data_IF_337980816265
#
_entry.id   IF_337980816265
#
_cell.length_a   1.000
_cell.length_b   1.000
_cell.length_c   1.000
_cell.angle_alpha   90.00
_cell.angle_beta   90.00
_cell.angle_gamma   90.00
#
_symmetry.space_group_name_H-M   'P 1'
#
loop_
_entity.id
_entity.type
_entity.pdbx_description
1 polymer ?
#
# COMPACT_ATOMS: atom_id res chain seq x y z
N UNK A 1 -17.21 32.48 -0.93
CA UNK A 1 -17.84 32.92 -2.81
C UNK A 1 -17.99 31.28 -2.91
N UNK A 2 -19.18 31.29 -3.39
CA UNK A 2 -19.36 29.72 -3.83
C UNK A 2 -19.62 29.63 -5.49
N UNK A 3 -18.53 28.57 -5.84
CA UNK A 3 -18.81 28.22 -7.15
C UNK A 3 -20.41 27.93 -7.77
N UNK A 4 -20.79 28.42 -8.59
CA UNK A 4 -21.42 28.43 -9.82
C UNK A 4 -21.95 27.69 -10.44
N UNK A 5 -22.22 26.18 -10.86
CA UNK A 5 -22.05 25.43 -11.54
C UNK A 5 -23.19 25.60 -12.64
N UNK A 6 -22.86 25.80 -13.73
CA UNK A 6 -23.66 26.09 -15.24
C UNK A 6 -23.32 25.30 -16.42
N UNK A 7 -24.04 24.64 -16.76
CA UNK A 7 -24.44 23.45 -17.62
C UNK A 7 -25.04 24.16 -18.83
N UNK A 8 -24.24 24.53 -19.83
CA UNK A 8 -24.51 24.54 -21.21
C UNK A 8 -23.67 23.82 -22.53
N UNK A 9 -24.65 24.08 -23.44
CA UNK A 9 -23.13 23.68 -24.64
C UNK A 9 -22.35 24.26 -26.06
N UNK A 10 -23.08 26.08 -25.06
CA UNK A 10 -22.47 26.65 -25.96
C UNK A 10 -21.04 27.03 -25.92
N UNK A 11 -19.97 27.78 -26.69
CA UNK A 11 -18.69 27.81 -26.01
C UNK A 11 -19.01 28.60 -24.79
N UNK A 12 -17.70 28.53 -24.09
CA UNK A 12 -17.62 29.34 -22.38
C UNK A 12 -17.89 30.90 -22.96
N UNK A 13 -17.41 31.85 -23.80
CA UNK A 13 -17.56 33.01 -24.37
C UNK A 13 -19.17 33.49 -24.21
N UNK A 14 -19.83 32.77 -25.15
CA UNK A 14 -21.31 32.92 -25.00
C UNK A 14 -21.83 32.84 -24.04
N UNK A 15 -21.61 31.75 -23.23
CA UNK A 15 -22.06 31.40 -22.39
C UNK A 15 -21.73 32.56 -20.98
N UNK A 16 -20.95 33.24 -21.28
CA UNK A 16 -20.20 34.34 -20.27
C UNK A 16 -21.17 35.27 -20.32
N UNK A 17 -21.39 35.90 -21.86
CA UNK A 17 -21.97 36.72 -21.76
C UNK A 17 -23.46 36.42 -21.70
N UNK A 18 -24.48 35.90 -21.62
CA UNK A 18 -25.45 35.09 -21.70
C UNK A 18 -25.83 34.67 -19.75
N UNK A 19 -24.77 34.39 -19.33
CA UNK A 19 -24.82 34.27 -17.75
C UNK A 19 -24.57 35.87 -17.26
N UNK A 20 -23.82 36.84 -17.29
CA UNK A 20 -23.97 38.45 -17.40
C UNK A 20 -25.20 38.63 -17.68
N UNK A 21 -25.69 39.23 -18.76
CA UNK A 21 -26.95 39.47 -19.05
C UNK A 21 -28.42 39.05 -17.98
N UNK A 22 -28.11 37.80 -17.94
CA UNK A 22 -29.39 37.08 -16.92
C UNK A 22 -29.05 37.67 -15.94
N UNK A 23 -28.07 37.70 -15.21
CA UNK A 23 -27.40 37.81 -13.67
C UNK A 23 -27.59 39.74 -13.55
N UNK A 24 -27.59 40.31 -14.52
CA UNK A 24 -27.26 41.95 -14.29
C UNK A 24 -28.84 42.35 -14.60
N UNK A 25 -29.43 41.62 -14.97
CA UNK A 25 -31.46 41.97 -14.89
C UNK A 25 -31.90 41.28 -13.66
N UNK A 26 -31.35 41.03 -12.76
CA UNK A 26 -32.17 40.49 -11.24
C UNK A 26 -31.38 40.72 -9.81
N UNK A 27 -29.78 41.00 -10.70
CA UNK A 27 -28.87 41.16 -8.92
C UNK A 27 -28.31 42.20 -9.77
N UNK A 28 -27.99 43.19 -9.28
CA UNK A 28 -27.02 44.33 -9.72
C UNK A 28 -25.70 44.47 -8.81
N UNK A 29 -25.30 43.33 -8.16
CA UNK A 29 -25.01 43.02 -7.37
C UNK A 29 -23.29 42.05 -7.15
N UNK A 30 -23.76 41.41 -8.45
CA UNK A 30 -22.87 39.83 -8.60
C UNK A 30 -21.94 39.87 -9.44
N UNK A 31 -20.80 40.81 -9.75
CA UNK A 31 -19.65 40.77 -11.10
C UNK A 31 -19.27 39.20 -10.80
N UNK A 32 -19.59 38.85 -12.36
CA UNK A 32 -18.94 37.47 -13.37
C UNK A 32 -17.31 37.72 -12.83
N UNK A 33 -16.42 37.34 -12.48
CA UNK A 33 -15.08 37.58 -11.85
C UNK A 33 -14.46 36.44 -12.82
N UNK A 34 -15.05 35.73 -13.44
CA UNK A 34 -14.56 34.44 -14.44
C UNK A 34 -15.08 33.34 -14.42
N UNK A 35 -15.26 33.28 -15.86
CA UNK A 35 -16.29 31.79 -16.33
C UNK A 35 -14.69 30.79 -16.65
N UNK A 36 -14.07 30.07 -16.14
CA UNK A 36 -13.89 28.86 -16.47
C UNK A 36 -14.07 27.33 -17.08
N UNK A 37 -14.12 27.24 -18.16
CA UNK A 37 -14.61 25.80 -18.34
C UNK A 37 -14.20 25.08 -17.66
N UNK A 38 -15.12 23.61 -16.96
CA UNK A 38 -14.48 22.82 -16.36
C UNK A 38 -13.37 21.59 -16.49
N UNK A 39 -13.02 21.59 -17.99
CA UNK A 39 -12.14 20.81 -18.30
C UNK A 39 -11.11 21.35 -18.25
N UNK A 40 -10.78 22.79 -17.36
CA UNK A 40 -9.18 23.41 -17.28
C UNK A 40 -9.35 22.94 -16.11
N UNK A 41 -10.16 23.19 -14.97
CA UNK A 41 -9.89 22.96 -13.55
C UNK A 41 -9.96 21.63 -13.45
N UNK A 42 -10.61 20.99 -14.25
CA UNK A 42 -10.34 19.06 -13.95
C UNK A 42 -8.99 18.59 -14.29
N UNK A 43 -8.25 19.60 -15.72
CA UNK A 43 -7.36 19.63 -15.99
C UNK A 43 -5.73 19.77 -14.82
N UNK A 44 -6.35 21.35 -14.47
CA UNK A 44 -5.02 21.30 -13.34
C UNK A 44 -5.19 20.48 -12.05
N UNK A 45 -6.55 20.07 -11.82
CA UNK A 45 -6.46 18.93 -10.56
C UNK A 45 -5.81 17.71 -11.01
N UNK A 46 -5.98 17.24 -12.09
CA UNK A 46 -5.54 16.05 -12.54
C UNK A 46 -4.07 16.03 -12.49
N UNK A 47 -3.47 17.03 -13.09
CA UNK A 47 -1.59 17.41 -12.97
C UNK A 47 -1.28 17.15 -11.42
N UNK A 48 -1.86 18.05 -10.95
CA UNK A 48 -1.54 17.97 -9.46
C UNK A 48 -1.39 17.16 -8.43
N UNK A 49 -2.88 16.06 -8.71
CA UNK A 49 -3.07 14.99 -8.21
C UNK A 49 -2.35 13.50 -8.71
N UNK A 50 -2.15 13.63 -9.90
CA UNK A 50 -0.69 12.75 -10.91
C UNK A 50 0.53 12.97 -10.02
N UNK A 51 1.25 13.82 -10.23
CA UNK A 51 3.00 14.10 -9.41
C UNK A 51 2.46 13.74 -8.20
N UNK A 52 1.60 14.22 -7.38
CA UNK A 52 1.68 13.77 -5.09
C UNK A 52 1.14 12.01 -5.24
N UNK A 53 0.18 11.22 -6.33
CA UNK A 53 0.41 10.43 -6.88
C UNK A 53 1.97 9.49 -6.79
N UNK A 54 2.46 10.29 -8.21
CA UNK A 54 3.70 9.47 -8.55
C UNK A 54 4.87 9.58 -7.31
N UNK A 55 4.85 10.70 -6.74
CA UNK A 55 5.51 10.95 -5.09
C UNK A 55 5.41 9.80 -4.06
N UNK A 56 4.13 9.58 -4.01
CA UNK A 56 3.39 8.27 -2.84
C UNK A 56 3.79 7.34 -3.15
N UNK A 57 3.63 6.83 -4.23
CA UNK A 57 3.82 5.21 -5.02
C UNK A 57 4.98 5.29 -5.28
N UNK A 58 6.07 6.11 -5.57
CA UNK A 58 7.59 5.48 -5.36
C UNK A 58 8.11 5.49 -3.68
N UNK A 59 7.24 6.25 -2.69
CA UNK A 59 7.73 6.24 -1.49
C UNK A 59 7.62 4.80 -0.73
N UNK A 60 6.13 4.54 -1.51
CA UNK A 60 5.29 3.14 -0.67
C UNK A 60 6.10 2.09 -1.39
N UNK A 61 6.55 2.30 -2.51
CA UNK A 61 7.28 0.57 -3.02
C UNK A 61 8.61 0.20 -2.29
N UNK A 62 9.08 1.65 -2.04
CA UNK A 62 10.38 1.69 -1.15
C UNK A 62 10.32 1.16 -0.06
N UNK A 63 9.32 1.60 0.83
CA UNK A 63 8.49 0.96 2.27
C UNK A 63 8.09 -0.60 2.40
N UNK A 64 7.72 -0.90 1.06
CA UNK A 64 7.31 -2.36 0.45
C UNK A 64 8.94 -3.52 0.48
N UNK A 65 9.70 -3.15 -0.09
CA UNK A 65 11.00 -3.59 -0.50
C UNK A 65 11.84 -3.44 0.66
N UNK A 66 11.47 -2.09 1.76
CA UNK A 66 12.78 -2.39 2.79
C UNK A 66 11.78 -2.96 4.17
N UNK A 67 10.80 -3.62 3.63
CA UNK A 67 9.70 -4.48 4.75
C UNK A 67 10.02 -5.92 4.68
N UNK A 68 10.02 -6.00 3.39
CA UNK A 68 10.63 -7.21 2.64
C UNK A 68 11.86 -7.56 2.79
N UNK A 69 12.69 -6.75 3.15
CA UNK A 69 14.44 -7.03 3.46
C UNK A 69 14.34 -7.27 4.66
N UNK A 70 13.44 -6.58 5.49
CA UNK A 70 13.88 -6.55 7.48
C UNK A 70 13.10 -7.80 7.43
N UNK A 71 11.87 -8.26 7.02
CA UNK A 71 11.33 -9.52 7.39
C UNK A 71 12.35 -10.88 7.00
N UNK A 72 13.05 -10.57 5.64
CA UNK A 72 13.45 -11.13 5.27
C UNK A 72 14.88 -12.15 6.07
N UNK A 73 15.86 -10.98 6.56
CA UNK A 73 16.95 -10.71 7.51
C UNK A 73 16.29 -11.36 9.21
N UNK A 74 15.14 -10.90 9.05
CA UNK A 74 14.49 -10.96 10.40
C UNK A 74 14.30 -13.15 10.24
N UNK A 75 14.12 -13.89 9.51
CA UNK A 75 13.66 -15.07 9.35
C UNK A 75 14.96 -15.45 8.86
N UNK A 76 16.03 -15.20 8.80
CA UNK A 76 17.44 -15.72 8.18
C UNK A 76 17.97 -15.53 9.68
N UNK A 77 18.18 -14.63 10.34
CA UNK A 77 18.25 -14.82 11.79
C UNK A 77 17.78 -15.85 12.87
N UNK A 78 16.55 -15.98 12.68
CA UNK A 78 15.87 -16.79 13.07
C UNK A 78 16.37 -18.39 13.12
N UNK A 79 16.74 -19.02 11.69
CA UNK A 79 16.76 -19.99 10.84
C UNK A 79 18.04 -20.27 11.83
N UNK A 80 19.45 -19.18 11.70
CA UNK A 80 20.57 -19.73 12.04
C UNK A 80 20.85 -19.12 13.52
N UNK A 81 20.20 -18.89 14.35
CA UNK A 81 20.08 -18.85 16.07
C UNK A 81 19.32 -20.10 16.26
N UNK A 82 18.59 -20.70 14.98
CA UNK A 82 17.80 -22.26 15.92
C UNK A 82 18.56 -23.43 15.07
N UNK A 83 19.66 -23.29 14.67
CA UNK A 83 19.60 -24.47 14.00
C UNK A 83 20.34 -25.63 14.83
N UNK A 84 21.37 -25.53 15.95
CA UNK A 84 21.26 -26.18 17.10
C UNK A 84 19.76 -27.18 17.08
N UNK A 85 18.66 -26.89 17.66
CA UNK A 85 17.53 -27.17 17.49
C UNK A 85 16.76 -28.16 16.80
N UNK A 86 17.58 -27.69 15.38
CA UNK A 86 17.03 -28.34 13.82
C UNK A 86 17.99 -29.92 13.75
N UNK A 87 19.23 -29.51 14.12
CA UNK A 87 19.86 -30.34 13.89
C UNK A 87 19.85 -31.60 14.87
N UNK A 88 19.11 -31.38 16.13
CA UNK A 88 19.30 -32.65 17.13
C UNK A 88 17.58 -32.80 16.76
N UNK A 89 16.43 -32.29 16.06
CA UNK A 89 15.92 -32.88 15.77
C UNK A 89 15.88 -34.20 14.63
N UNK A 90 16.66 -33.44 13.44
CA UNK A 90 17.40 -34.46 12.21
C UNK A 90 18.06 -35.85 12.86
N UNK A 91 19.12 -35.63 13.81
CA UNK A 91 19.57 -36.58 14.38
C UNK A 91 18.47 -37.77 15.28
N UNK A 92 17.48 -36.88 15.86
CA UNK A 92 16.26 -37.90 16.01
C UNK A 92 15.47 -38.74 15.00
N UNK A 93 15.63 -38.46 13.63
CA UNK A 93 14.97 -39.13 12.87
C UNK A 93 14.03 -37.99 11.87
N UNK A 94 14.09 -36.48 12.46
CA UNK A 94 12.91 -35.92 11.76
C UNK A 94 13.42 -35.29 10.04
N UNK A 95 12.51 -35.92 9.56
CA UNK A 95 13.14 -35.52 7.79
C UNK A 95 12.77 -33.98 7.39
N UNK A 96 13.42 -34.18 6.47
CA UNK A 96 13.65 -32.59 5.94
C UNK A 96 12.06 -31.50 5.25
N UNK A 97 11.00 -32.26 5.31
CA UNK A 97 9.93 -31.52 5.24
C UNK A 97 9.47 -31.64 6.34
N UNK A 98 9.38 -31.95 7.57
CA UNK A 98 9.12 -31.59 8.87
C UNK A 98 9.94 -30.37 9.25
N UNK A 99 11.09 -30.33 8.84
CA UNK A 99 11.61 -28.96 9.13
C UNK A 99 11.34 -28.13 8.25
N UNK A 100 11.07 -28.20 7.13
CA UNK A 100 10.51 -26.62 6.04
C UNK A 100 8.90 -26.50 6.58
N UNK A 101 8.37 -27.71 7.37
CA UNK A 101 7.09 -26.69 6.96
C UNK A 101 7.04 -25.84 8.37
N UNK A 102 7.59 -26.61 9.59
CA UNK A 102 8.18 -25.85 11.10
C UNK A 102 8.21 -24.54 10.50
N UNK A 103 9.57 -24.02 10.21
CA UNK A 103 9.85 -22.81 9.69
C UNK A 103 8.87 -21.92 9.00
N UNK A 104 7.93 -22.54 7.75
CA UNK A 104 7.22 -21.55 7.40
C UNK A 104 5.46 -21.28 8.29
N UNK A 105 5.54 -22.41 9.12
CA UNK A 105 4.89 -22.58 10.02
C UNK A 105 4.47 -21.11 11.37
N UNK A 106 6.21 -20.67 11.34
CA UNK A 106 6.62 -19.78 12.29
C UNK A 106 6.99 -18.26 11.48
N UNK A 107 7.04 -18.51 10.61
CA UNK A 107 7.12 -17.46 9.34
C UNK A 107 5.38 -16.81 9.40
N UNK A 108 4.80 -17.62 8.96
CA UNK A 108 3.03 -17.50 9.22
C UNK A 108 2.63 -16.87 10.26
N UNK A 109 2.71 -17.58 12.06
CA UNK A 109 2.89 -17.16 12.85
C UNK A 109 2.83 -16.32 13.36
N UNK A 110 4.19 -15.34 12.61
CA UNK A 110 4.85 -14.22 13.38
C UNK A 110 4.00 -12.91 11.85
N UNK A 111 3.81 -13.79 10.58
CA UNK A 111 3.52 -12.88 9.91
C UNK A 111 2.28 -12.07 9.78
N UNK A 112 1.53 -13.10 9.42
CA UNK A 112 -0.10 -13.25 9.63
C UNK A 112 -0.61 -11.31 10.83
N UNK A 113 0.05 -11.89 11.86
CA UNK A 113 -0.73 -10.99 12.83
C UNK A 113 0.00 -9.22 12.71
N UNK A 114 1.34 -9.32 12.03
CA UNK A 114 1.94 -7.98 11.83
C UNK A 114 1.18 -7.68 10.85
N UNK A 115 0.78 -8.09 9.54
CA UNK A 115 -0.02 -8.19 8.13
C UNK A 115 -1.12 -6.88 8.69
N UNK A 116 -1.58 -7.81 9.33
CA UNK A 116 -3.38 -7.62 10.17
C UNK A 116 -3.46 -6.53 10.95
N UNK A 117 -2.19 -6.33 11.81
CA UNK A 117 -2.28 -4.82 12.72
C UNK A 117 -2.04 -3.76 11.43
N UNK A 118 -0.92 -4.09 10.81
CA UNK A 118 -0.68 -3.10 9.82
C UNK A 118 -1.63 -2.59 8.84
N UNK A 119 -2.76 -3.15 7.95
CA UNK A 119 -3.59 -2.92 7.21
C UNK A 119 -4.74 -2.52 8.24
N UNK A 120 -4.94 -2.75 9.37
CA UNK A 120 -5.79 -1.97 10.33
C UNK A 120 -5.14 -0.68 10.84
N UNK A 121 -4.18 -0.36 11.17
CA UNK A 121 -3.62 0.78 11.26
C UNK A 121 -3.76 1.89 10.20
N UNK A 122 -3.15 1.34 8.90
CA UNK A 122 -3.35 1.88 7.50
C UNK A 122 -4.68 2.57 7.70
N UNK A 123 -5.69 1.74 7.68
CA UNK A 123 -7.38 1.85 7.28
C UNK A 123 -7.68 2.97 8.54
N UNK A 124 -7.43 3.18 9.85
CA UNK A 124 -7.45 4.45 10.99
C UNK A 124 -7.10 5.23 10.43
N UNK A 125 -5.48 5.18 9.69
CA UNK A 125 -5.03 6.46 9.66
C UNK A 125 -5.13 7.01 8.04
N UNK A 126 -5.89 6.78 6.99
CA UNK A 126 -6.54 7.01 6.23
C UNK A 126 -7.98 6.97 6.71
N UNK A 127 -8.42 7.15 7.21
CA UNK A 127 -9.57 7.53 8.17
C UNK A 127 -9.50 8.99 8.83
N UNK A 128 -8.41 8.85 9.51
CA UNK A 128 -8.11 10.15 10.34
C UNK A 128 -7.56 11.59 9.02
N UNK A 129 -6.97 11.36 7.89
CA UNK A 129 -6.59 11.60 6.78
C UNK A 129 -7.52 12.95 6.01
N UNK A 130 -9.13 11.96 6.24
CA UNK A 130 -10.02 12.08 4.89
C UNK A 130 -10.79 13.49 5.29
N UNK A 131 -10.59 13.74 6.72
CA UNK A 131 -11.42 14.97 6.93
C UNK A 131 -11.01 16.39 6.61
N UNK A 132 -9.10 16.55 6.09
CA UNK A 132 -8.32 17.86 6.06
C UNK A 132 -7.79 17.58 4.40
N UNK A 133 -7.64 16.32 4.01
CA UNK A 133 -6.40 16.60 2.78
C UNK A 133 -7.40 15.58 1.10
N UNK A 134 -8.13 14.58 1.77
CA UNK A 134 -8.97 13.84 0.76
C UNK A 134 -9.76 13.28 0.51
N UNK A 135 -10.61 14.34 -0.77
CA UNK A 135 -11.50 13.84 -1.42
C UNK A 135 -11.53 12.90 -2.33
N UNK A 136 -10.77 11.59 -1.91
CA UNK A 136 -10.67 10.38 -2.86
C UNK A 136 -11.55 9.67 -2.55
N UNK A 137 -12.54 9.41 -4.03
CA UNK A 137 -13.21 8.38 -4.16
C UNK A 137 -12.22 7.09 -4.36
N UNK A 138 -11.51 6.60 -3.38
CA UNK A 138 -10.75 5.32 -2.80
C UNK A 138 -11.65 4.06 -2.87
N UNK A 139 -11.87 3.52 -3.36
CA UNK A 139 -12.46 2.02 -3.68
C UNK A 139 -11.65 1.13 -2.37
N UNK A 140 -12.38 1.81 -1.24
CA UNK A 140 -11.53 1.13 -0.31
C UNK A 140 -11.50 0.01 0.33
N UNK A 141 -12.30 -0.94 0.07
CA UNK A 141 -12.25 -2.42 -0.27
C UNK A 141 -11.20 -2.85 -1.42
N UNK A 142 -11.26 -2.69 -2.06
CA UNK A 142 -10.24 -3.09 -3.44
C UNK A 142 -9.24 -2.72 -2.70
N UNK A 143 -8.14 -1.24 -2.02
CA UNK A 143 -7.22 -1.44 -2.11
C UNK A 143 -6.86 -2.02 -0.89
N UNK A 144 -7.53 -2.31 0.25
CA UNK A 144 -7.46 -3.25 1.29
C UNK A 144 -7.49 -4.10 1.05
N UNK A 145 -7.77 -5.43 0.12
CA UNK A 145 -7.88 -6.57 -0.21
C UNK A 145 -6.29 -6.47 -1.24
N UNK A 146 -5.87 -5.86 -2.35
CA UNK A 146 -4.43 -5.21 -2.63
C UNK A 146 -3.68 -5.80 -2.06
N UNK A 147 -3.86 -4.73 -0.93
CA UNK A 147 -3.04 -4.36 0.02
C UNK A 147 -2.31 -5.53 1.06
N UNK A 148 -3.34 -6.41 1.69
CA UNK A 148 -3.17 -7.75 2.22
C UNK A 148 -2.94 -8.83 0.98
N UNK A 149 -2.88 -9.05 0.04
CA UNK A 149 -2.66 -10.18 -0.89
C UNK A 149 -1.34 -9.72 -1.63
N UNK A 150 -0.77 -8.44 -1.35
CA UNK A 150 0.29 -7.91 -1.60
C UNK A 150 1.77 -8.54 -0.66
N UNK A 151 1.16 -8.22 0.84
CA UNK A 151 1.73 -8.64 1.52
C UNK A 151 2.12 -9.76 2.25
N UNK A 152 0.83 -10.68 2.00
CA UNK A 152 1.20 -11.60 2.19
C UNK A 152 1.96 -12.75 0.63
N UNK A 153 2.06 -12.42 -0.37
CA UNK A 153 2.91 -12.75 -1.41
C UNK A 153 4.17 -12.40 -0.94
N UNK A 154 3.98 -10.99 -0.50
CA UNK A 154 5.53 -10.86 0.02
C UNK A 154 5.98 -11.49 1.24
N UNK A 155 5.46 -11.98 1.99
CA UNK A 155 5.85 -12.77 3.20
C UNK A 155 6.37 -13.86 2.73
N UNK A 156 5.51 -14.76 1.79
CA UNK A 156 5.54 -15.69 1.08
C UNK A 156 7.24 -16.02 0.40
N UNK A 157 7.44 -15.28 -0.62
CA UNK A 157 8.54 -15.08 -1.21
C UNK A 157 9.59 -14.96 -0.09
N UNK A 158 9.60 -14.49 0.90
CA UNK A 158 10.35 -13.97 1.65
C UNK A 158 11.18 -15.00 2.40
N UNK A 159 10.09 -15.84 3.02
CA UNK A 159 10.25 -17.01 3.79
C UNK A 159 10.34 -18.37 3.18
N UNK A 160 10.64 -18.53 1.38
CA UNK A 160 10.86 -19.40 0.69
C UNK A 160 12.50 -19.72 1.21
N UNK A 161 12.92 -18.73 0.16
CA UNK A 161 14.65 -18.89 0.58
C UNK A 161 15.30 -19.76 1.67
N UNK A 162 14.82 -18.93 2.82
CA UNK A 162 15.17 -19.46 4.37
C UNK A 162 14.57 -21.05 4.44
N UNK A 163 13.54 -20.91 4.00
CA UNK A 163 13.00 -22.42 4.96
C UNK A 163 13.87 -23.15 3.30
N UNK A 164 13.98 -22.67 2.26
CA UNK A 164 14.89 -23.66 1.75
C UNK A 164 16.25 -24.57 2.34
N UNK A 165 17.22 -23.26 2.67
CA UNK A 165 18.25 -22.81 3.12
C UNK A 165 18.53 -23.97 4.25
N UNK A 166 17.41 -23.45 5.01
CA UNK A 166 17.67 -25.07 6.46
C UNK A 166 17.21 -26.29 6.54
N UNK A 167 16.54 -26.26 5.32
CA UNK A 167 16.16 -27.89 4.40
C UNK A 167 17.91 -28.63 3.95
N UNK A 168 18.53 -27.80 3.70
CA UNK A 168 19.87 -28.41 3.16
C UNK A 168 21.05 -28.42 4.15
N UNK A 169 20.74 -28.29 5.45
CA UNK A 169 21.55 -28.39 6.38
C UNK A 169 21.87 -29.90 6.59
N UNK A 170 23.21 -30.25 6.94
CA UNK A 170 23.42 -31.49 7.15
C UNK A 170 23.69 -31.88 8.40
N UNK A 171 23.22 -32.48 9.24
CA UNK A 171 23.34 -32.63 10.68
C UNK A 171 24.73 -33.21 10.85
N UNK A 172 25.57 -34.15 10.37
CA UNK A 172 26.73 -34.21 10.75
C UNK A 172 27.86 -33.59 10.48
N UNK A 173 27.75 -32.12 10.00
CA UNK A 173 28.70 -31.20 9.89
C UNK A 173 28.72 -30.41 11.01
N UNK A 174 27.39 -29.94 11.21
CA UNK A 174 27.03 -28.97 12.75
C UNK A 174 27.31 -29.52 14.12
N UNK A 175 27.57 -30.84 14.47
CA UNK A 175 28.14 -31.41 15.58
C UNK A 175 29.53 -31.76 15.67
N UNK A 176 29.84 -31.39 14.74
CA UNK A 176 31.81 -31.85 14.22
C UNK A 176 32.20 -30.67 14.99
N UNK A 177 31.40 -29.47 14.21
CA UNK A 177 32.58 -28.16 14.68
C UNK A 177 32.41 -27.37 16.14
N UNK A 178 32.16 -28.37 17.14
CA UNK A 178 32.10 -28.50 18.47
C UNK A 178 32.95 -29.64 19.15
#
# INVERSE_FOLDING_TARGET
MAPVLVRGQAEPEQIESRVTEALDRHMDVLSVMSVRPLAEIRAEATERDRARAGITALFGSLVVVMAGFGFFAMQRFLVDSGQREIAVRMALGAGPRSVRRRILQRGLLLGLPGTLLGALLGLVAVAWLRDDLISLAVNAPGVAVLTLFGLTVLLLVATIQPALRAARLHPGDLLREE
#
